data_IF_468129666243
#
_entry.id   IF_468129666243
#
_cell.length_a   1.000
_cell.length_b   1.000
_cell.length_c   1.000
_cell.angle_alpha   90.00
_cell.angle_beta   90.00
_cell.angle_gamma   90.00
#
_symmetry.space_group_name_H-M   'P 1'
#
loop_
_entity.id
_entity.type
_entity.pdbx_description
1 polymer ?
#
# COMPACT_ATOMS: atom_id res chain seq x y z
N UNK A 1 -1.85 -38.78 8.27
CA UNK A 1 -2.69 -38.26 7.65
C UNK A 1 -2.24 -36.31 7.78
N UNK A 2 -1.92 -35.33 7.05
CA UNK A 2 -2.07 -34.00 7.69
C UNK A 2 -2.54 -33.29 6.57
N UNK A 3 -3.62 -32.44 6.58
CA UNK A 3 -4.11 -31.56 5.52
C UNK A 3 -3.83 -29.87 6.32
N UNK A 4 -3.07 -29.92 5.18
CA UNK A 4 -2.63 -27.80 5.08
C UNK A 4 -3.91 -26.99 5.66
N UNK A 5 -4.55 -26.34 6.37
CA UNK A 5 -5.03 -25.22 7.01
C UNK A 5 -4.67 -23.82 6.27
N UNK A 6 -5.14 -23.31 4.82
CA UNK A 6 -4.75 -22.02 4.62
C UNK A 6 -5.59 -21.12 5.31
N UNK A 7 -5.30 -20.35 6.19
CA UNK A 7 -5.61 -19.05 6.82
C UNK A 7 -5.72 -18.01 6.24
N UNK A 8 -6.97 -17.33 5.80
CA UNK A 8 -6.95 -16.03 5.12
C UNK A 8 -7.32 -14.91 6.20
N UNK A 9 -6.17 -15.05 6.71
CA UNK A 9 -6.30 -14.05 8.07
C UNK A 9 -6.38 -12.79 7.94
N UNK A 10 -5.42 -12.40 7.11
CA UNK A 10 -4.99 -10.72 6.82
C UNK A 10 -5.72 -10.08 5.64
N UNK A 11 -5.83 -9.20 5.51
CA UNK A 11 -6.10 -8.79 3.96
C UNK A 11 -5.03 -7.59 4.29
N UNK A 12 -4.40 -7.25 3.13
CA UNK A 12 -3.29 -6.94 2.90
C UNK A 12 -3.41 -6.00 1.85
N UNK A 13 -3.79 -4.64 1.66
CA UNK A 13 -3.64 -3.70 0.39
C UNK A 13 -2.77 -3.31 -0.03
N UNK A 14 -2.17 -3.75 -1.16
CA UNK A 14 -0.70 -3.05 -2.13
C UNK A 14 -1.33 -1.80 -2.74
N UNK A 15 -0.51 -0.50 -2.21
CA UNK A 15 -1.01 0.91 -2.96
C UNK A 15 -0.06 0.02 -4.46
N UNK A 16 -1.00 -0.16 -5.74
CA UNK A 16 -0.02 -0.04 -6.83
C UNK A 16 0.31 1.00 -7.63
N UNK A 17 -0.05 1.85 -6.97
CA UNK A 17 0.64 3.44 -7.53
C UNK A 17 1.72 3.70 -7.08
N UNK A 18 2.59 3.10 -6.10
CA UNK A 18 3.88 3.24 -5.37
C UNK A 18 4.94 2.76 -6.80
N UNK A 19 4.76 1.87 -7.55
CA UNK A 19 5.78 0.60 -8.25
C UNK A 19 4.97 0.67 -9.40
N UNK A 20 4.70 1.99 -10.10
CA UNK A 20 4.45 1.49 -11.53
C UNK A 20 5.48 2.21 -12.35
N UNK A 21 6.81 2.19 -11.80
CA UNK A 21 7.59 1.57 -12.63
C UNK A 21 8.32 0.78 -12.96
N UNK A 22 8.24 -0.36 -12.27
CA UNK A 22 8.38 -1.08 -12.45
C UNK A 22 7.38 -2.27 -13.19
N UNK A 23 6.34 -1.79 -13.84
CA UNK A 23 5.83 -2.23 -14.89
C UNK A 23 5.51 -1.20 -16.08
N UNK A 24 6.72 -0.65 -16.21
CA UNK A 24 6.99 0.48 -17.25
C UNK A 24 5.98 1.72 -17.83
N UNK A 25 5.36 2.08 -16.48
CA UNK A 25 3.93 3.04 -16.14
C UNK A 25 4.84 3.99 -15.40
N UNK A 26 4.75 5.64 -16.10
CA UNK A 26 4.56 6.81 -15.44
C UNK A 26 4.31 7.32 -14.22
N UNK A 27 5.30 7.25 -13.26
CA UNK A 27 4.92 7.58 -11.70
C UNK A 27 4.68 8.89 -11.09
N UNK A 28 3.30 8.66 -10.64
CA UNK A 28 2.61 9.57 -10.20
C UNK A 28 3.34 9.97 -8.73
N UNK A 29 2.95 11.12 -8.21
CA UNK A 29 2.74 11.47 -6.36
C UNK A 29 2.05 10.49 -5.96
N UNK A 30 2.88 9.78 -5.13
CA UNK A 30 1.28 8.25 -4.60
C UNK A 30 0.47 8.78 -3.40
N UNK A 31 -0.70 8.76 -3.48
CA UNK A 31 -1.78 9.13 -2.55
C UNK A 31 -0.91 8.56 -1.22
N UNK A 32 -1.47 9.00 0.04
CA UNK A 32 -1.13 8.58 1.41
C UNK A 32 -1.16 7.46 1.28
N UNK A 33 -0.82 6.28 2.03
CA UNK A 33 -1.34 4.99 2.50
C UNK A 33 -2.12 4.90 3.63
N UNK A 34 -3.10 3.68 3.02
CA UNK A 34 -4.45 3.90 4.27
C UNK A 34 -3.04 2.97 4.90
N UNK A 35 -3.20 2.94 6.16
CA UNK A 35 -2.91 2.89 7.43
C UNK A 35 -3.72 1.06 8.02
N UNK A 36 -3.10 -0.01 7.17
CA UNK A 36 -3.94 -0.62 7.75
C UNK A 36 -3.57 -1.11 9.82
N UNK A 37 -3.03 -0.67 10.22
CA UNK A 37 -2.12 -0.83 11.48
C UNK A 37 -3.76 -1.73 12.46
N UNK A 38 -4.81 -0.86 12.44
CA UNK A 38 -6.01 -1.95 13.24
C UNK A 38 -6.43 -2.83 12.88
N UNK A 39 -6.51 -3.40 11.75
CA UNK A 39 -6.92 -4.56 10.68
C UNK A 39 -6.02 -5.57 11.10
N UNK A 40 -4.86 -5.56 11.34
CA UNK A 40 -3.78 -6.16 12.03
C UNK A 40 -4.10 -6.78 13.60
N UNK A 41 -4.90 -6.15 14.25
CA UNK A 41 -5.23 -6.09 15.52
C UNK A 41 -6.74 -7.19 15.46
N UNK A 42 -6.85 -7.18 14.58
CA UNK A 42 -8.11 -7.87 14.34
C UNK A 42 -8.17 -9.61 14.83
N UNK A 43 -8.93 -10.17 16.28
CA UNK A 43 -8.83 -11.59 16.13
C UNK A 43 -9.85 -12.56 15.35
N UNK A 44 -9.72 -13.22 14.61
CA UNK A 44 -10.69 -13.74 13.62
C UNK A 44 -11.30 -15.01 14.93
N UNK A 45 -11.10 -15.25 16.04
CA UNK A 45 -11.39 -16.19 16.37
C UNK A 45 -12.60 -15.46 17.90
N UNK A 46 -13.09 -14.35 17.71
CA UNK A 46 -14.13 -13.80 18.21
C UNK A 46 -15.18 -14.16 17.39
N UNK A 47 -16.48 -15.10 18.64
CA UNK A 47 -17.35 -15.93 18.13
C UNK A 47 -18.87 -15.25 17.58
N UNK A 48 -18.66 -14.10 18.02
CA UNK A 48 -19.89 -13.38 17.95
C UNK A 48 -19.82 -12.23 17.09
N UNK A 49 -18.56 -12.50 15.82
CA UNK A 49 -18.55 -11.83 14.86
C UNK A 49 -18.87 -11.78 13.66
N UNK A 50 -20.21 -11.45 13.10
CA UNK A 50 -20.60 -11.55 11.56
C UNK A 50 -19.37 -11.02 10.48
N UNK A 51 -17.93 -12.21 10.30
CA UNK A 51 -17.49 -11.70 9.59
C UNK A 51 -17.51 -11.69 8.06
N UNK A 52 -18.60 -12.07 7.29
CA UNK A 52 -18.91 -11.60 5.90
C UNK A 52 -19.19 -10.09 5.94
N UNK A 53 -19.92 -9.13 6.84
CA UNK A 53 -20.38 -8.20 6.86
C UNK A 53 -19.18 -7.30 7.25
N UNK A 54 -18.46 -7.73 8.70
CA UNK A 54 -17.27 -6.97 8.75
C UNK A 54 -16.25 -6.69 7.66
N UNK A 55 -16.12 -7.69 6.82
CA UNK A 55 -15.38 -7.68 5.59
C UNK A 55 -15.74 -7.29 4.40
N UNK A 56 -17.12 -6.99 4.48
CA UNK A 56 -17.98 -6.61 3.44
C UNK A 56 -17.43 -5.80 2.36
N UNK A 57 -16.66 -4.75 2.84
CA UNK A 57 -15.82 -3.58 2.04
C UNK A 57 -15.06 -4.24 1.47
N UNK A 58 -13.85 -5.10 2.00
CA UNK A 58 -12.94 -5.72 1.01
C UNK A 58 -13.34 -7.13 0.49
N UNK A 59 -14.31 -7.68 0.52
CA UNK A 59 -14.71 -8.35 -0.34
C UNK A 59 -15.47 -7.84 -2.25
N UNK A 60 -15.87 -6.65 -1.45
CA UNK A 60 -16.65 -6.23 -2.98
C UNK A 60 -15.25 -5.23 -3.37
N UNK A 61 -14.35 -4.94 -2.83
CA UNK A 61 -12.76 -4.09 -3.48
C UNK A 61 -12.63 -5.18 -4.13
N UNK A 62 -12.16 -6.79 -3.72
CA UNK A 62 -11.72 -8.08 -4.54
C UNK A 62 -12.47 -8.20 -5.94
N UNK A 63 -13.94 -8.18 -5.31
CA UNK A 63 -14.70 -8.67 -6.58
C UNK A 63 -14.48 -7.82 -7.69
N UNK A 64 -14.34 -6.18 -7.41
CA UNK A 64 -14.29 -5.06 -8.65
C UNK A 64 -12.27 -4.60 -8.55
N UNK A 65 -11.74 -6.20 -8.33
CA UNK A 65 -10.14 -5.54 -8.26
C UNK A 65 -9.42 -5.67 -9.74
N UNK A 66 -10.46 -5.72 -10.75
CA UNK A 66 -10.09 -5.54 -12.27
C UNK A 66 -10.28 -3.67 -12.30
N UNK A 67 -11.57 -3.13 -11.83
CA UNK A 67 -11.35 -1.82 -11.60
C UNK A 67 -10.06 -1.06 -10.90
N UNK A 68 -9.00 -1.83 -10.41
CA UNK A 68 -8.05 -1.49 -9.72
C UNK A 68 -6.36 -1.60 -10.29
N UNK A 69 -6.81 -2.38 -11.53
CA UNK A 69 -5.86 -2.53 -12.42
C UNK A 69 -5.31 -0.76 -12.74
N UNK A 70 -4.32 -0.51 -12.47
CA UNK A 70 -3.56 0.54 -13.13
C UNK A 70 -3.54 1.05 -14.74
N UNK A 71 -4.54 1.73 -15.01
CA UNK A 71 -4.42 2.06 -16.87
C UNK A 71 -3.51 3.10 -16.31
N UNK A 72 -2.38 3.55 -17.16
CA UNK A 72 -1.42 4.77 -16.83
C UNK A 72 -0.73 4.66 -17.97
N UNK A 73 0.10 6.23 -18.23
CA UNK A 73 0.92 6.20 -19.61
C UNK A 73 1.91 5.20 -19.54
N UNK A 74 2.32 4.62 -20.44
CA UNK A 74 3.48 3.73 -20.57
C UNK A 74 4.74 5.28 -20.65
N UNK A 75 5.88 4.37 -20.31
CA UNK A 75 7.27 5.58 -20.18
C UNK A 75 7.68 5.00 -21.92
N UNK A 76 7.42 5.95 -22.40
CA UNK A 76 7.86 6.43 -23.84
C UNK A 76 9.53 6.49 -23.78
N UNK A 77 10.04 7.59 -22.44
CA UNK A 77 11.38 8.10 -22.65
C UNK A 77 11.99 7.99 -21.07
N UNK A 78 12.52 7.17 -20.95
CA UNK A 78 13.30 6.98 -19.47
C UNK A 78 13.20 8.44 -18.85
N UNK A 79 13.75 9.41 -19.48
CA UNK A 79 13.66 10.48 -18.59
C UNK A 79 12.52 11.36 -18.01
N UNK A 80 11.21 11.22 -18.25
CA UNK A 80 9.91 11.21 -18.32
C UNK A 80 9.31 9.90 -17.34
N UNK A 81 9.81 8.62 -16.80
CA UNK A 81 9.65 7.84 -16.09
C UNK A 81 8.74 8.06 -14.82
N UNK A 82 8.83 9.31 -14.44
CA UNK A 82 8.21 9.81 -13.06
C UNK A 82 7.92 11.86 -13.31
N UNK A 83 6.50 12.18 -12.44
CA UNK A 83 6.39 13.54 -12.96
C UNK A 83 7.68 14.34 -11.92
N UNK A 84 8.24 15.62 -12.36
CA UNK A 84 9.38 16.28 -11.78
C UNK A 84 9.20 16.18 -10.52
N UNK A 85 7.98 16.26 -9.17
CA UNK A 85 8.02 16.31 -7.73
C UNK A 85 8.47 15.38 -7.26
N UNK A 86 8.44 13.75 -8.13
CA UNK A 86 8.45 13.02 -7.71
C UNK A 86 9.62 12.57 -7.01
N UNK A 87 10.74 12.43 -7.66
CA UNK A 87 11.99 12.55 -6.88
C UNK A 87 12.75 13.00 -5.26
N UNK A 88 12.16 14.30 -5.78
CA UNK A 88 12.01 14.74 -4.39
C UNK A 88 10.70 14.19 -3.04
N UNK A 89 9.85 14.04 -3.48
CA UNK A 89 8.90 13.48 -2.45
C UNK A 89 9.13 12.08 -2.38
N UNK A 90 9.72 10.99 -2.77
CA UNK A 90 10.18 9.85 -2.47
C UNK A 90 11.36 9.75 -1.45
N UNK A 91 12.62 10.87 -2.05
CA UNK A 91 13.65 11.08 -0.95
C UNK A 91 13.05 11.41 0.27
N UNK A 92 12.20 12.11 0.95
CA UNK A 92 11.25 12.23 2.07
C UNK A 92 10.48 11.16 2.28
N UNK A 93 9.49 10.65 1.73
CA UNK A 93 8.80 9.98 1.88
C UNK A 93 8.73 8.27 2.01
N UNK A 94 9.77 7.78 0.67
CA UNK A 94 9.63 6.69 0.18
C UNK A 94 10.97 6.18 1.09
N UNK A 95 11.67 6.27 1.83
CA UNK A 95 12.31 5.83 2.76
C UNK A 95 12.18 5.41 4.03
N UNK A 96 10.84 5.25 4.27
CA UNK A 96 10.10 5.48 5.81
C UNK A 96 10.15 4.04 5.96
N UNK A 97 10.57 2.54 5.40
CA UNK A 97 10.45 1.09 5.31
C UNK A 97 11.92 1.22 5.49
N UNK A 98 12.79 2.28 5.06
CA UNK A 98 14.16 1.60 4.88
C UNK A 98 15.08 1.86 6.29
N UNK A 99 14.00 3.00 7.00
CA UNK A 99 14.82 4.16 8.33
C UNK A 99 14.08 3.48 9.63
N UNK A 100 15.26 3.49 10.44
CA UNK A 100 14.65 2.72 11.58
C UNK A 100 13.71 3.95 12.44
N UNK A 101 12.78 3.48 13.37
CA UNK A 101 12.09 4.48 14.05
C UNK A 101 12.54 5.66 14.85
N UNK A 102 13.49 5.59 15.47
CA UNK A 102 14.53 6.63 15.45
C UNK A 102 14.80 7.49 14.34
N UNK A 103 15.37 7.42 13.54
CA UNK A 103 15.82 8.03 12.28
C UNK A 103 14.42 8.63 11.29
N UNK A 104 13.36 8.11 11.64
CA UNK A 104 11.75 8.60 11.39
C UNK A 104 11.48 9.82 12.00
N UNK A 105 11.56 9.75 13.33
CA UNK A 105 11.44 10.75 14.11
C UNK A 105 12.20 11.64 13.67
N UNK A 106 13.67 11.72 14.18
CA UNK A 106 14.45 12.85 13.69
C UNK A 106 14.19 13.49 12.14
N UNK A 107 13.71 12.72 11.32
CA UNK A 107 13.24 13.31 9.93
C UNK A 107 11.58 14.61 9.87
N UNK A 108 10.78 14.00 11.17
CA UNK A 108 9.75 14.94 11.18
C UNK A 108 9.86 15.72 12.02
N UNK A 109 11.64 16.06 12.74
CA UNK A 109 11.40 17.23 13.66
C UNK A 109 12.07 18.17 12.65
N UNK A 110 12.84 17.78 11.91
CA UNK A 110 13.82 18.27 10.77
C UNK A 110 12.94 19.32 9.47
N UNK A 111 11.35 18.35 9.61
CA UNK A 111 10.94 19.34 8.47
C UNK A 111 9.35 20.28 9.62
N UNK A 112 10.29 20.43 11.12
CA UNK A 112 9.25 21.18 11.71
C UNK A 112 9.59 22.58 12.09
N UNK A 113 11.07 22.67 11.82
CA UNK A 113 11.63 23.68 11.84
C UNK A 113 12.18 24.46 10.42
#
# INVERSE_FOLDING_TARGET
MKVPLVNFGTVEMHQSDIVLRQFRFRQPISMASEVLDDHHKIDLRQLHTDWPRFWSRYIQIWEDQYDYIPTREPIIIPQLACVPEYMSWFKIHGKSYLLSTEERQRQLRVQKE
#
